data_IF_298451850944
#
_entry.id   IF_298451850944
#
_cell.length_a   1.000
_cell.length_b   1.000
_cell.length_c   1.000
_cell.angle_alpha   90.00
_cell.angle_beta   90.00
_cell.angle_gamma   90.00
#
_symmetry.space_group_name_H-M   'P 1'
#
loop_
_entity.id
_entity.type
_entity.pdbx_description
1 polymer ?
#
# COMPACT_ATOMS: atom_id res chain seq x y z
N UNK A 1 -0.61 13.54 -2.51
CA UNK A 1 -0.51 12.20 -2.55
C UNK A 1 -0.78 11.80 -1.27
N UNK A 2 -2.24 11.77 -0.54
CA UNK A 2 -2.60 11.12 0.60
C UNK A 2 -3.19 9.57 0.56
N UNK A 3 -2.70 9.01 1.51
CA UNK A 3 -3.20 7.59 1.44
C UNK A 3 -4.05 7.03 2.78
N UNK A 4 -5.48 7.12 2.46
CA UNK A 4 -5.98 6.79 3.43
C UNK A 4 -6.06 5.12 3.70
N UNK A 5 -5.84 5.08 5.10
CA UNK A 5 -6.39 3.11 5.45
C UNK A 5 -7.01 2.92 5.85
N UNK A 6 -7.90 1.95 5.19
CA UNK A 6 -9.25 1.56 5.68
C UNK A 6 -9.23 0.05 6.27
N UNK A 7 -8.41 -0.50 6.29
CA UNK A 7 -7.95 -1.93 7.06
C UNK A 7 -6.47 -2.53 6.81
N UNK A 8 -6.32 -3.16 7.67
CA UNK A 8 -4.66 -3.87 8.20
C UNK A 8 -5.21 -4.94 8.54
N UNK A 9 -4.68 -6.36 7.91
CA UNK A 9 -4.79 -7.64 8.63
C UNK A 9 -3.44 -8.16 8.45
N UNK A 10 -2.93 -9.22 9.04
CA UNK A 10 -1.74 -10.00 8.86
C UNK A 10 -2.19 -11.38 8.41
N UNK A 11 -0.98 -11.93 7.51
CA UNK A 11 -1.33 -13.37 6.99
C UNK A 11 -0.11 -13.76 7.16
N UNK A 12 0.24 -14.83 7.75
CA UNK A 12 1.54 -15.84 8.29
C UNK A 12 2.45 -14.51 8.63
N UNK A 13 3.81 -14.25 7.85
CA UNK A 13 4.80 -13.54 8.35
C UNK A 13 4.62 -12.02 7.26
N UNK A 14 3.72 -12.29 6.43
CA UNK A 14 3.23 -10.56 5.76
C UNK A 14 2.32 -10.09 6.18
N UNK A 15 2.00 -8.38 6.41
CA UNK A 15 0.71 -8.06 6.82
C UNK A 15 0.46 -7.29 5.82
N UNK A 16 -0.73 -6.58 5.66
CA UNK A 16 -1.66 -6.53 4.20
C UNK A 16 -2.81 -5.43 5.14
N UNK A 17 -2.67 -3.97 3.84
CA UNK A 17 -2.88 -2.94 3.82
C UNK A 17 -4.26 -2.37 2.73
N UNK A 18 -5.24 -1.91 3.11
CA UNK A 18 -6.28 -1.74 1.48
C UNK A 18 -6.62 -0.49 2.14
N UNK A 19 -6.08 0.55 1.15
CA UNK A 19 -6.05 1.83 1.45
C UNK A 19 -7.01 3.00 -0.04
N UNK A 20 -7.11 3.83 0.31
CA UNK A 20 -8.12 4.89 -0.57
C UNK A 20 -6.53 5.80 -0.96
N UNK A 21 -6.60 5.98 -2.21
CA UNK A 21 -5.41 6.91 -2.68
C UNK A 21 -6.25 8.15 -3.07
N UNK A 22 -6.50 9.00 -2.27
CA UNK A 22 -6.91 10.63 -2.57
C UNK A 22 -5.83 11.54 -3.14
N UNK A 23 -5.88 12.10 -4.80
CA UNK A 23 -4.88 13.06 -5.36
C UNK A 23 -5.67 14.44 -4.72
N UNK A 24 -5.65 15.18 -4.18
CA UNK A 24 -6.26 16.13 -3.76
C UNK A 24 -6.45 17.21 -5.15
N UNK A 25 -5.71 17.40 -6.17
CA UNK A 25 -5.81 18.44 -7.31
C UNK A 25 -6.54 18.20 -8.27
N UNK A 26 -7.20 16.56 -8.41
CA UNK A 26 -8.12 16.16 -9.18
C UNK A 26 -9.84 16.93 -8.84
N UNK A 27 -10.00 17.76 -8.26
CA UNK A 27 -11.81 18.60 -7.92
C UNK A 27 -12.52 18.99 -9.09
N UNK A 28 -11.88 17.67 -10.33
CA UNK A 28 -12.91 17.61 -11.37
C UNK A 28 -13.26 16.58 -12.55
N UNK A 29 -12.62 15.53 -12.02
CA UNK A 29 -12.66 14.40 -12.70
C UNK A 29 -13.57 13.29 -12.11
N UNK A 30 -14.76 12.58 -12.45
CA UNK A 30 -15.45 11.54 -11.31
C UNK A 30 -14.72 10.30 -11.45
N UNK A 31 -13.84 10.35 -10.58
CA UNK A 31 -12.20 9.38 -10.27
C UNK A 31 -13.62 8.55 -9.96
N UNK A 32 -13.32 7.26 -10.76
CA UNK A 32 -14.53 5.86 -10.65
C UNK A 32 -14.29 5.69 -9.37
N UNK A 33 -14.62 5.15 -8.11
CA UNK A 33 -13.92 4.60 -6.80
C UNK A 33 -13.29 3.29 -7.24
N UNK A 34 -12.96 2.54 -8.27
CA UNK A 34 -12.88 1.64 -8.45
C UNK A 34 -10.85 1.92 -8.36
N UNK A 35 -10.82 2.92 -9.57
CA UNK A 35 -8.97 3.43 -9.31
C UNK A 35 -8.31 4.07 -8.04
N UNK A 36 -9.13 4.40 -6.88
CA UNK A 36 -8.75 5.10 -6.01
C UNK A 36 -7.67 3.90 -5.27
N UNK A 37 -8.74 2.13 -4.96
CA UNK A 37 -8.07 1.35 -3.75
C UNK A 37 -6.59 0.94 -4.73
N UNK A 38 -6.08 1.26 -3.74
CA UNK A 38 -5.04 0.11 -3.48
C UNK A 38 -4.17 -0.89 -1.92
N UNK A 39 -3.87 -1.98 -2.69
CA UNK A 39 -3.58 -2.88 -1.55
C UNK A 39 -2.16 -2.53 -1.58
N UNK A 40 -1.92 -2.81 -0.65
CA UNK A 40 0.04 -2.74 0.22
C UNK A 40 -0.07 -3.94 0.98
N UNK A 41 0.89 -4.68 0.70
CA UNK A 41 1.56 -5.72 1.50
C UNK A 41 2.91 -5.13 1.81
N UNK A 42 3.13 -5.18 3.12
CA UNK A 42 4.18 -4.60 4.10
C UNK A 42 5.11 -5.68 5.30
N UNK A 43 6.55 -5.16 5.25
CA UNK A 43 6.67 -6.08 6.57
C UNK A 43 7.78 -5.13 6.91
N UNK A 44 7.95 -5.40 8.19
CA UNK A 44 8.86 -5.12 9.48
C UNK A 44 10.38 -5.05 9.22
N UNK A 45 11.28 -4.07 8.37
CA UNK A 45 12.77 -4.63 8.95
C UNK A 45 13.12 -4.57 9.94
N UNK A 46 13.89 -5.39 10.16
CA UNK A 46 15.14 -5.62 11.96
C UNK A 46 15.74 -4.43 12.25
N UNK A 47 16.57 -3.97 11.23
CA UNK A 47 16.97 -2.44 10.70
C UNK A 47 16.38 -1.50 11.03
N UNK A 48 16.40 -0.86 12.33
CA UNK A 48 15.77 0.70 12.43
C UNK A 48 14.56 1.01 12.78
N UNK A 49 13.77 -0.05 12.44
CA UNK A 49 12.18 -0.10 12.72
C UNK A 49 11.83 0.59 10.91
N UNK A 50 12.36 0.06 10.01
CA UNK A 50 11.86 0.31 8.71
C UNK A 50 10.93 -1.02 8.46
N UNK A 51 9.86 -0.17 7.16
CA UNK A 51 8.60 -0.64 6.97
C UNK A 51 9.24 -1.18 5.24
N UNK A 52 9.15 -2.19 5.15
CA UNK A 52 9.22 -2.72 3.29
C UNK A 52 8.20 -3.33 3.00
N UNK A 53 7.41 -2.64 1.83
CA UNK A 53 5.74 -2.33 1.53
C UNK A 53 6.66 -2.67 0.03
N UNK A 54 5.02 -3.39 -0.62
CA UNK A 54 4.78 -3.12 -2.24
C UNK A 54 3.32 -2.61 -2.50
N UNK A 55 3.22 -1.98 -3.57
CA UNK A 55 1.77 -1.89 -3.66
C UNK A 55 1.26 -2.22 -4.78
N UNK A 56 0.36 -2.92 -4.61
CA UNK A 56 -0.66 -3.51 -6.29
C UNK A 56 -0.64 -2.67 -7.14
N UNK A 57 -1.07 -2.51 -8.45
CA UNK A 57 -0.80 -2.22 -9.80
C UNK A 57 -2.73 -1.57 -9.81
N UNK A 58 -3.59 -2.49 -9.02
CA UNK A 58 -4.90 -2.34 -8.87
C UNK A 58 -5.83 -2.79 -8.08
N UNK A 59 -7.13 -2.98 -7.68
CA UNK A 59 -7.94 -2.80 -6.56
C UNK A 59 -7.95 -4.13 -6.02
N UNK A 60 -7.94 -5.06 -6.78
CA UNK A 60 -7.76 -6.90 -6.58
C UNK A 60 -6.99 -7.66 -5.55
N UNK A 61 -5.81 -6.98 -5.32
CA UNK A 61 -4.78 -7.67 -4.20
C UNK A 61 -4.17 -8.67 -4.68
N UNK A 62 -4.79 -9.13 -5.85
CA UNK A 62 -4.29 -10.28 -6.23
C UNK A 62 -2.88 -10.39 -6.99
N UNK A 63 -2.64 -11.31 -6.45
CA UNK A 63 -0.72 -11.70 -6.79
C UNK A 63 0.04 -11.08 -6.30
N UNK A 64 -0.52 -10.33 -4.69
CA UNK A 64 0.20 -9.37 -4.00
C UNK A 64 1.10 -10.80 -2.66
N UNK A 65 2.27 -11.08 -3.27
CA UNK A 65 2.14 -12.19 -2.14
C UNK A 65 3.23 -11.72 -1.44
N UNK A 66 4.36 -11.06 -1.80
CA UNK A 66 5.39 -10.36 -1.08
C UNK A 66 6.07 -9.07 -0.98
N UNK A 67 6.18 -8.39 0.36
CA UNK A 67 6.83 -7.10 0.32
C UNK A 67 8.15 -6.77 -0.93
N UNK A 68 8.71 -8.08 -1.56
CA UNK A 68 10.04 -8.20 -1.87
C UNK A 68 9.46 -8.14 -3.28
N UNK A 69 8.51 -8.92 -3.70
CA UNK A 69 8.18 -9.22 -5.58
C UNK A 69 6.69 -8.38 -6.40
N UNK A 70 6.72 -7.42 -5.73
CA UNK A 70 5.50 -6.39 -6.60
C UNK A 70 6.33 -5.35 -7.30
N UNK A 71 5.37 -5.28 -7.79
CA UNK A 71 5.52 -4.10 -8.78
C UNK A 71 6.00 -3.01 -8.83
N UNK A 72 6.18 -2.49 -7.40
CA UNK A 72 6.30 -1.69 -6.56
C UNK A 72 6.55 -1.53 -5.15
N UNK A 73 8.27 -1.78 -5.06
CA UNK A 73 8.65 -1.58 -3.68
C UNK A 73 9.06 -0.45 -3.17
N UNK A 74 9.14 -0.53 -1.68
CA UNK A 74 9.04 0.69 -1.24
C UNK A 74 9.69 0.49 0.58
N UNK A 75 10.61 0.97 0.82
CA UNK A 75 11.14 1.36 2.06
C UNK A 75 11.14 2.35 3.04
N UNK A 76 9.76 2.39 3.74
CA UNK A 76 9.49 3.38 4.82
C UNK A 76 10.35 3.08 5.79
N UNK A 77 11.19 4.53 6.36
CA UNK A 77 11.96 4.90 7.36
C UNK A 77 10.78 5.99 8.29
N UNK A 78 11.12 5.05 9.71
CA UNK A 78 10.49 6.53 10.39
C UNK A 78 11.63 7.95 10.36
N UNK A 79 10.78 8.84 9.82
CA UNK A 79 12.20 10.23 9.76
C UNK A 79 11.89 10.24 11.73
N UNK A 80 13.46 11.10 12.24
CA UNK A 80 13.40 11.48 13.03
C UNK A 80 12.63 12.54 13.70
#
# INVERSE_FOLDING_TARGET
EELSCLAVWKEGSAHYLVGKMSNEKHHNLPFTDDNSYRCFVFDYLPEKGGIQMSQSADATCDGLVSPWEGSRTMKLIKSK
#
